data_IF_205788594554
#
_entry.id   IF_205788594554
#
_cell.length_a   1.000
_cell.length_b   1.000
_cell.length_c   1.000
_cell.angle_alpha   90.00
_cell.angle_beta   90.00
_cell.angle_gamma   90.00
#
_symmetry.space_group_name_H-M   'P 1'
#
loop_
_entity.id
_entity.type
_entity.pdbx_description
1 polymer ?
#
# COMPACT_ATOMS: atom_id res chain seq x y z
N UNK A 1 14.36 13.29 -16.02
CA UNK A 1 13.41 12.86 -14.98
C UNK A 1 13.56 13.17 -13.99
N UNK A 2 12.56 13.93 -13.23
CA UNK A 2 12.96 14.14 -11.89
C UNK A 2 12.62 13.77 -10.96
N UNK A 3 13.06 12.76 -10.12
CA UNK A 3 12.46 11.88 -9.14
C UNK A 3 12.54 12.81 -7.51
N UNK A 4 11.34 12.18 -6.82
CA UNK A 4 11.37 13.08 -5.67
C UNK A 4 11.08 11.64 -4.99
N UNK A 5 11.49 12.09 -3.44
CA UNK A 5 11.99 10.92 -2.56
C UNK A 5 10.40 11.38 -1.53
N UNK A 6 9.70 11.92 -1.78
CA UNK A 6 8.32 12.26 -1.02
C UNK A 6 7.09 13.44 -1.83
N UNK A 7 5.77 13.47 -1.55
CA UNK A 7 5.20 13.88 -2.08
C UNK A 7 3.82 14.11 -0.96
N UNK A 8 3.08 15.33 -1.06
CA UNK A 8 1.87 15.82 0.18
C UNK A 8 0.64 15.10 -1.19
N UNK A 9 -0.52 14.16 -1.03
CA UNK A 9 -1.37 13.83 -1.30
C UNK A 9 -2.24 14.22 -0.02
N UNK A 10 -3.55 14.71 -0.42
CA UNK A 10 -4.93 15.36 0.41
C UNK A 10 -4.09 15.69 1.62
N UNK A 11 -3.14 16.75 1.81
CA UNK A 11 -2.38 16.82 2.99
C UNK A 11 -1.53 15.78 3.90
N UNK A 12 -1.35 14.70 3.41
CA UNK A 12 -1.10 13.81 3.76
C UNK A 12 0.43 13.50 3.28
N UNK A 13 1.78 13.68 3.94
CA UNK A 13 2.86 13.28 3.48
C UNK A 13 3.30 11.77 2.72
N UNK A 14 3.64 11.37 2.07
CA UNK A 14 4.07 9.97 1.54
C UNK A 14 5.81 10.30 1.22
N UNK A 15 6.07 9.17 0.84
CA UNK A 15 7.82 8.83 0.80
C UNK A 15 7.71 7.80 -0.21
N UNK A 16 9.32 7.58 -0.39
CA UNK A 16 9.82 6.30 -1.04
C UNK A 16 10.69 5.86 -0.43
N UNK A 17 11.39 6.14 0.91
CA UNK A 17 12.61 6.02 1.01
C UNK A 17 12.26 5.09 1.60
N UNK A 18 13.13 4.06 1.83
CA UNK A 18 12.70 2.76 2.79
C UNK A 18 14.79 2.35 3.84
N UNK A 19 15.24 3.05 3.35
CA UNK A 19 16.61 3.33 3.62
C UNK A 19 17.26 4.38 5.39
N UNK A 20 16.57 3.69 6.30
CA UNK A 20 16.92 4.11 7.24
C UNK A 20 15.99 3.54 8.31
N UNK A 21 16.02 2.80 9.33
CA UNK A 21 15.67 2.54 10.81
C UNK A 21 14.54 3.56 10.75
N UNK A 22 13.51 3.48 10.75
CA UNK A 22 12.09 4.78 11.36
C UNK A 22 11.12 5.57 10.04
N UNK A 23 11.73 5.54 9.10
CA UNK A 23 11.18 6.15 7.42
C UNK A 23 10.55 4.80 6.62
N UNK A 24 9.31 4.49 6.75
CA UNK A 24 8.83 3.01 6.33
C UNK A 24 8.34 3.59 5.02
N UNK A 25 8.35 2.58 3.93
CA UNK A 25 7.48 3.08 2.83
C UNK A 25 6.01 3.52 2.75
N UNK A 26 5.63 4.78 2.18
CA UNK A 26 4.47 4.96 1.93
C UNK A 26 3.33 3.85 1.46
N UNK A 27 2.59 3.17 2.33
CA UNK A 27 1.49 2.64 1.61
C UNK A 27 0.08 3.06 1.46
N UNK A 28 -0.53 2.65 0.25
CA UNK A 28 -1.63 3.54 -0.23
C UNK A 28 -2.65 2.97 -0.65
N UNK A 29 -3.97 3.24 -1.06
CA UNK A 29 -5.28 2.61 -1.76
C UNK A 29 -5.68 3.28 -2.87
N UNK A 30 -5.56 2.87 -3.91
CA UNK A 30 -6.40 3.44 -4.83
C UNK A 30 -7.45 3.01 -5.90
N UNK A 31 -8.31 3.16 -6.96
CA UNK A 31 -9.19 2.95 -7.64
C UNK A 31 -8.39 3.12 -9.04
N UNK A 32 -8.68 1.68 -9.63
CA UNK A 32 -8.30 1.43 -11.24
C UNK A 32 -9.40 0.54 -11.58
N UNK A 33 -10.32 0.89 -12.72
CA UNK A 33 -11.19 -0.33 -13.55
C UNK A 33 -12.27 -0.28 -12.67
N UNK A 34 -12.85 0.65 -11.54
CA UNK A 34 -13.57 0.20 -10.47
C UNK A 34 -13.33 -0.72 -9.31
N UNK A 35 -12.38 -1.36 -9.47
CA UNK A 35 -11.43 -2.05 -8.59
C UNK A 35 -10.42 -0.96 -7.25
N UNK A 36 -10.47 -1.49 -6.19
CA UNK A 36 -9.88 -0.94 -5.40
C UNK A 36 -8.84 -1.61 -4.70
N UNK A 37 -7.59 -0.79 -5.07
CA UNK A 37 -5.86 -2.10 -5.18
C UNK A 37 -5.04 -1.25 -3.49
N UNK A 38 -4.64 -2.05 -2.88
CA UNK A 38 -3.51 -1.73 -1.66
C UNK A 38 -2.02 -1.84 -2.55
N UNK A 39 -1.11 -1.08 -2.59
CA UNK A 39 -0.42 -1.22 -2.79
C UNK A 39 0.95 0.05 -1.93
N UNK A 40 2.23 0.04 -1.87
CA UNK A 40 3.51 0.51 -1.84
C UNK A 40 4.16 1.25 -2.63
N UNK A 41 4.23 2.46 -2.22
CA UNK A 41 4.99 3.74 -3.13
C UNK A 41 6.44 3.69 -2.97
N UNK A 42 7.18 3.37 -4.14
CA UNK A 42 8.73 3.12 -4.50
C UNK A 42 9.19 4.19 -5.15
N UNK A 43 8.40 4.56 -5.95
CA UNK A 43 8.97 5.69 -6.56
C UNK A 43 7.93 7.27 -7.00
N UNK A 44 8.77 8.22 -7.20
CA UNK A 44 7.42 9.20 -7.36
C UNK A 44 8.47 9.79 -8.41
N UNK A 45 7.97 10.02 -9.85
CA UNK A 45 8.33 10.72 -10.95
C UNK A 45 7.82 11.44 -11.92
N UNK A 46 8.26 12.42 -11.58
CA UNK A 46 7.41 13.70 -12.51
C UNK A 46 8.38 13.57 -14.12
N UNK A 47 7.08 13.37 -15.00
CA UNK A 47 7.42 13.48 -17.05
C UNK A 47 7.21 14.68 -17.06
N UNK A 48 7.93 15.22 -18.09
CA UNK A 48 8.03 16.22 -18.69
C UNK A 48 7.01 16.72 -19.42
N UNK A 49 5.87 16.38 -19.62
CA UNK A 49 4.99 16.75 -20.25
C UNK A 49 3.41 16.53 -19.27
N UNK A 50 3.78 15.64 -18.41
CA UNK A 50 2.69 15.65 -17.81
C UNK A 50 2.44 16.69 -16.34
N UNK A 51 1.41 17.44 -15.89
CA UNK A 51 1.19 18.62 -14.82
C UNK A 51 1.42 17.74 -13.69
N UNK A 52 0.78 16.26 -13.23
CA UNK A 52 0.92 15.51 -12.04
C UNK A 52 2.56 14.56 -11.84
N UNK A 53 3.31 14.49 -10.81
CA UNK A 53 3.80 13.14 -11.17
C UNK A 53 3.05 12.04 -11.12
N UNK A 54 3.95 10.59 -11.49
CA UNK A 54 2.90 9.21 -11.40
C UNK A 54 3.83 8.86 -10.04
N UNK A 55 2.74 7.92 -9.25
CA UNK A 55 3.69 6.81 -8.36
C UNK A 55 3.99 5.78 -9.04
N UNK A 56 5.10 5.49 -8.93
CA UNK A 56 5.40 4.04 -8.80
C UNK A 56 5.18 3.35 -8.23
N UNK A 57 4.02 2.25 -8.04
CA UNK A 57 3.69 1.38 -7.35
C UNK A 57 4.02 0.08 -7.28
N UNK A 58 3.95 -0.67 -5.79
CA UNK A 58 4.48 -2.42 -6.33
C UNK A 58 3.37 -2.79 -5.28
N UNK A 59 3.02 -3.84 -6.07
CA UNK A 59 1.43 -4.58 -5.89
C UNK A 59 1.93 -5.77 -4.18
N UNK A 60 0.77 -5.09 -3.77
CA UNK A 60 0.56 -6.07 -2.91
C UNK A 60 -0.59 -7.46 -3.43
N UNK A 61 0.08 -8.52 -2.92
CA UNK A 61 -0.89 -10.05 -3.17
C UNK A 61 -1.66 -10.05 -2.18
N UNK A 62 -2.99 -10.05 -2.35
CA UNK A 62 -4.30 -10.51 -1.31
C UNK A 62 -3.69 -12.29 -0.84
N UNK A 63 -4.19 -12.52 0.40
CA UNK A 63 -4.64 -13.60 1.03
C UNK A 63 -4.94 -14.79 -0.37
N UNK A 64 -4.56 -16.71 -0.45
CA UNK A 64 -5.11 -17.30 -0.95
C UNK A 64 -6.26 -17.58 -0.09
N UNK A 65 -7.28 -18.45 -0.68
CA UNK A 65 -8.54 -18.41 -0.03
C UNK A 65 -8.35 -19.47 1.59
N UNK A 66 -7.20 -20.15 1.44
CA UNK A 66 -7.01 -21.22 2.64
C UNK A 66 -6.50 -19.94 3.78
N UNK A 67 -5.30 -19.15 3.80
CA UNK A 67 -5.21 -18.38 4.38
C UNK A 67 -5.81 -17.00 4.99
N UNK A 68 -6.76 -16.65 3.72
CA UNK A 68 -7.86 -15.64 4.26
C UNK A 68 -8.44 -15.79 5.26
N UNK A 69 -8.85 -17.54 5.28
CA UNK A 69 -9.45 -17.85 6.63
C UNK A 69 -8.97 -17.79 8.10
N UNK A 70 -7.66 -17.65 8.21
CA UNK A 70 -6.84 -17.31 8.90
C UNK A 70 -6.18 -15.90 9.63
N UNK A 71 -6.87 -14.77 8.82
CA UNK A 71 -6.87 -13.41 8.50
C UNK A 71 -8.07 -12.84 9.81
N UNK A 72 -7.24 -12.32 11.33
CA UNK A 72 -8.06 -12.03 12.39
C UNK A 72 -9.01 -11.17 12.29
N UNK A 73 -8.84 -10.19 11.15
CA UNK A 73 -9.77 -9.43 10.76
C UNK A 73 -10.80 -9.89 9.57
N UNK A 74 -11.34 -10.79 9.47
CA UNK A 74 -11.85 -11.41 8.77
C UNK A 74 -13.15 -10.97 9.26
N UNK A 75 -13.55 -10.89 10.52
CA UNK A 75 -14.95 -10.46 11.16
C UNK A 75 -14.65 -9.41 11.42
N UNK A 76 -13.70 -8.40 11.30
CA UNK A 76 -13.95 -6.84 11.59
C UNK A 76 -13.68 -6.11 10.31
N UNK A 77 -14.42 -6.56 9.29
CA UNK A 77 -14.15 -5.59 7.87
C UNK A 77 -14.46 -4.54 7.96
N UNK A 78 -15.92 -4.20 8.86
CA UNK A 78 -16.83 -3.37 8.98
C UNK A 78 -16.28 -2.20 9.79
N UNK A 79 -15.24 -1.98 10.59
CA UNK A 79 -15.47 -1.14 11.62
C UNK A 79 -14.11 -0.43 11.72
N UNK A 80 -12.84 -1.33 11.06
CA UNK A 80 -11.54 -0.88 11.11
C UNK A 80 -11.23 -1.25 9.60
N UNK A 81 -11.77 -1.41 8.78
CA UNK A 81 -11.34 -1.38 7.02
C UNK A 81 -9.97 -2.23 7.00
N UNK A 82 -9.60 -3.05 8.19
CA UNK A 82 -8.60 -3.77 8.22
C UNK A 82 -8.78 -5.27 7.74
N UNK A 83 -7.37 -5.85 7.14
CA UNK A 83 -6.80 -6.72 6.39
C UNK A 83 -5.46 -7.37 6.16
N UNK A 84 -5.55 -8.66 6.01
CA UNK A 84 -3.58 -9.13 6.16
C UNK A 84 -3.73 -9.50 4.60
N UNK A 85 -2.62 -9.04 4.04
CA UNK A 85 -1.94 -9.21 2.86
C UNK A 85 -0.78 -9.95 2.75
N UNK A 86 -0.46 -10.50 1.72
CA UNK A 86 0.91 -11.31 1.99
C UNK A 86 2.06 -10.17 1.64
N UNK A 87 3.57 -9.99 2.34
CA UNK A 87 4.58 -9.14 2.18
C UNK A 87 5.45 -9.98 1.12
N UNK A 88 4.95 -10.29 0.12
CA UNK A 88 5.26 -10.53 -1.14
C UNK A 88 4.58 -9.89 -2.22
N UNK A 89 5.10 -9.46 -3.59
CA UNK A 89 4.96 -8.73 -4.21
C UNK A 89 4.45 -9.14 -5.97
N UNK A 90 3.72 -8.28 -6.01
CA UNK A 90 2.60 -9.09 -7.29
C UNK A 90 3.49 -8.34 -8.78
N UNK A 91 4.40 -7.86 -9.00
CA UNK A 91 4.94 -6.27 -9.55
C UNK A 91 5.13 -5.18 -9.40
N UNK A 92 5.12 -4.03 -10.22
CA UNK A 92 5.27 -2.47 -10.46
C UNK A 92 4.47 -2.23 -11.49
N UNK A 93 4.01 -0.84 -11.17
CA UNK A 93 3.10 -0.24 -12.13
C UNK A 93 3.09 1.12 -11.78
N UNK A 94 2.30 2.07 -12.75
CA UNK A 94 2.48 3.32 -12.61
C UNK A 94 1.29 3.92 -12.57
N UNK A 95 0.95 4.68 -11.35
CA UNK A 95 -0.46 5.29 -11.28
C UNK A 95 -0.51 6.78 -11.21
N UNK A 96 -1.66 7.53 -11.58
CA UNK A 96 -1.46 9.23 -11.63
C UNK A 96 -1.93 9.00 -9.99
N UNK A 97 -1.46 10.48 -9.75
CA UNK A 97 -1.97 11.04 -7.93
C UNK A 97 -2.84 10.80 -8.07
N UNK A 98 -4.24 11.58 -8.76
CA UNK A 98 -5.30 11.85 -8.42
C UNK A 98 -6.18 10.30 -8.21
N UNK A 99 -5.82 9.35 -8.28
CA UNK A 99 -5.90 8.04 -8.38
C UNK A 99 -5.87 7.39 -6.72
N UNK A 100 -5.37 7.91 -6.01
CA UNK A 100 -4.69 7.56 -4.76
C UNK A 100 -5.58 8.21 -3.95
N UNK A 101 -6.44 7.28 -3.31
CA UNK A 101 -7.64 7.66 -1.95
C UNK A 101 -7.51 7.65 -1.09
N UNK A 102 -6.70 6.94 -0.33
CA UNK A 102 -6.24 6.72 0.90
C UNK A 102 -4.55 6.58 1.39
N UNK A 103 -4.30 6.81 2.66
CA UNK A 103 -3.45 5.71 3.53
C UNK A 103 -3.00 4.92 4.11
N UNK A 104 -2.44 4.10 3.89
CA UNK A 104 -2.56 2.43 4.71
C UNK A 104 -1.42 2.43 6.01
N UNK A 105 -1.93 2.41 7.39
CA UNK A 105 -1.27 1.77 7.99
C UNK A 105 -0.84 0.82 7.63
N UNK A 106 0.68 0.12 8.10
CA UNK A 106 0.97 -1.18 7.47
C UNK A 106 2.05 -1.54 9.15
N UNK A 107 1.46 -2.82 9.38
CA UNK A 107 2.64 -3.76 10.15
C UNK A 107 3.38 -5.00 9.13
N UNK A 108 4.41 -5.28 9.69
CA UNK A 108 5.04 -6.21 9.20
C UNK A 108 5.28 -7.38 10.18
N UNK A 109 4.20 -8.42 9.94
CA UNK A 109 4.45 -9.59 10.03
C UNK A 109 5.45 -10.86 9.98
N UNK A 110 6.10 -11.34 10.57
CA UNK A 110 6.94 -12.54 10.74
C UNK A 110 6.32 -14.11 10.05
N UNK A 111 7.03 -15.12 9.35
CA UNK A 111 6.23 -15.84 8.81
C UNK A 111 5.64 -16.75 9.43
N UNK A 112 4.83 -16.98 9.92
CA UNK A 112 4.29 -18.11 10.71
C UNK A 112 3.00 -17.20 11.86
N UNK A 113 2.97 -16.10 11.32
CA UNK A 113 2.17 -14.98 11.92
C UNK A 113 0.62 -15.68 11.78
N UNK A 114 -0.24 -15.60 12.44
CA UNK A 114 -1.44 -16.31 12.38
C UNK A 114 -1.94 -17.25 11.65
N UNK A 115 -0.38 -18.17 12.00
CA UNK A 115 -0.69 -19.78 11.14
C UNK A 115 -0.46 -19.48 9.34
N UNK A 116 0.30 -18.37 8.73
CA UNK A 116 0.33 -18.36 7.49
C UNK A 116 2.10 -18.54 7.19
N UNK A 117 1.72 -19.71 6.30
CA UNK A 117 3.66 -19.95 5.87
C UNK A 117 4.35 -18.61 5.56
N UNK A 118 4.35 -17.56 5.10
CA UNK A 118 4.65 -16.76 4.30
C UNK A 118 5.25 -15.57 5.67
N UNK A 119 5.74 -14.55 5.09
CA UNK A 119 5.71 -13.28 5.63
C UNK A 119 4.26 -12.39 4.95
N UNK A 120 3.53 -11.95 5.54
CA UNK A 120 2.37 -10.98 5.59
C UNK A 120 2.67 -9.62 6.20
N UNK A 121 1.47 -8.53 6.00
CA UNK A 121 1.33 -6.94 6.36
C UNK A 121 0.22 -7.36 7.05
N UNK A 122 0.19 -6.69 7.69
CA UNK A 122 -1.34 -6.08 8.54
C UNK A 122 -1.75 -4.84 8.06
N UNK A 123 -2.50 -4.40 7.24
CA UNK A 123 -2.64 -3.28 6.88
C UNK A 123 -4.21 -2.40 7.46
N UNK A 124 -4.04 -1.42 7.70
CA UNK A 124 -5.47 -0.87 7.99
C UNK A 124 -5.59 0.50 7.19
N UNK A 125 -6.63 1.19 6.44
CA UNK A 125 -6.68 2.30 5.49
C UNK A 125 -7.27 3.12 6.37
N UNK A 126 -6.42 4.19 6.75
CA UNK A 126 -6.66 5.48 7.17
C UNK A 126 -7.79 6.23 6.91
N UNK A 127 -8.87 6.37 6.63
CA UNK A 127 -10.24 7.35 6.37
C UNK A 127 -9.81 8.47 7.07
N UNK A 128 -10.06 9.54 5.93
CA UNK A 128 -10.20 11.10 6.76
C UNK A 128 -11.29 11.09 7.70
N UNK A 129 -11.29 10.62 8.63
CA UNK A 129 -12.72 11.36 10.21
C UNK A 129 -12.60 12.77 9.79
#
# INVERSE_FOLDING_TARGET
>A
FDVTTSIRISNKLHSTHSEAHGHGNSYISYILQSCKWTNCITNIVQLPKISQPLLIVKSLIPLNDEDKQKDPYLLIPLVLNASVVYDIYGGYHAIQLHKAIGQLAVLHNETGTFGIGYPTLSIVELTNI
#
